data_IF_350662798484
#
_entry.id   IF_350662798484
#
_cell.length_a   1.000
_cell.length_b   1.000
_cell.length_c   1.000
_cell.angle_alpha   90.00
_cell.angle_beta   90.00
_cell.angle_gamma   90.00
#
_symmetry.space_group_name_H-M   'P 1'
#
loop_
_entity.id
_entity.type
_entity.pdbx_description
1 polymer ?
#
# COMPACT_ATOMS: atom_id res chain seq x y z
N UNK A 1 29.85 7.05 4.74
CA UNK A 1 29.29 5.49 3.89
C UNK A 1 28.03 5.56 4.71
N UNK A 2 26.81 5.90 4.14
CA UNK A 2 25.80 5.69 4.88
C UNK A 2 24.52 4.40 4.22
N UNK A 3 25.00 3.55 5.30
CA UNK A 3 24.18 2.03 5.22
C UNK A 3 23.06 2.33 5.07
N UNK A 4 22.27 1.78 3.41
CA UNK A 4 21.40 1.90 2.79
C UNK A 4 20.45 1.00 3.79
N UNK A 5 19.61 0.72 4.86
CA UNK A 5 19.28 0.17 5.71
C UNK A 5 17.68 -0.29 4.75
N UNK A 6 18.03 -1.13 4.11
CA UNK A 6 16.70 -1.44 3.28
C UNK A 6 15.76 -2.60 3.94
N UNK A 7 14.25 -1.82 4.13
CA UNK A 7 13.13 -2.62 4.75
C UNK A 7 12.68 -3.27 4.29
N UNK A 8 12.49 -4.62 4.07
CA UNK A 8 11.06 -5.43 3.78
C UNK A 8 9.66 -5.06 4.33
N UNK A 9 8.57 -4.94 3.83
CA UNK A 9 7.55 -5.00 4.65
C UNK A 9 6.18 -4.90 3.42
N UNK A 10 4.88 -5.29 4.55
CA UNK A 10 4.00 -5.64 3.96
C UNK A 10 3.10 -4.51 4.39
N UNK A 11 2.60 -3.82 3.33
CA UNK A 11 1.74 -2.54 3.93
C UNK A 11 -0.04 -3.20 3.65
N UNK A 12 -0.74 -3.00 4.53
CA UNK A 12 -2.23 -3.54 4.85
C UNK A 12 -3.24 -2.74 5.08
N UNK A 13 -4.48 -2.52 5.01
CA UNK A 13 -5.46 -1.25 5.33
C UNK A 13 -6.35 -2.08 6.25
N UNK A 14 -6.69 -1.17 7.09
CA UNK A 14 -7.61 -1.64 8.41
C UNK A 14 -9.10 -1.19 7.71
N UNK A 15 -9.55 -2.51 8.11
CA UNK A 15 -10.65 -2.10 7.56
C UNK A 15 -11.69 -1.96 9.58
N UNK A 16 -12.01 -0.64 9.49
CA UNK A 16 -12.96 -0.27 10.70
C UNK A 16 -13.97 -0.54 10.32
N UNK A 17 -15.20 -1.38 10.26
CA UNK A 17 -16.11 -1.41 9.99
C UNK A 17 -17.16 -2.55 10.88
N UNK A 18 -18.05 -1.44 12.39
CA UNK A 18 -19.05 -2.00 13.06
C UNK A 18 -18.33 -2.09 14.47
N UNK A 19 -18.76 -1.09 15.27
CA UNK A 19 -19.50 -1.44 16.97
C UNK A 19 -18.38 -1.34 17.49
N UNK A 20 -18.48 -0.47 18.48
CA UNK A 20 -17.88 -0.72 20.22
C UNK A 20 -18.05 -2.20 20.65
N UNK A 21 -17.84 -3.21 21.07
CA UNK A 21 -17.42 -3.53 22.03
C UNK A 21 -16.43 -4.11 22.46
N UNK A 22 -15.70 -4.07 23.45
CA UNK A 22 -14.52 -4.63 23.76
C UNK A 22 -14.74 -6.12 24.12
N UNK A 23 -13.66 -6.69 23.32
CA UNK A 23 -13.24 -7.86 23.42
C UNK A 23 -12.16 -8.25 23.66
N UNK A 24 -11.20 -8.88 24.66
CA UNK A 24 -9.91 -9.39 25.22
C UNK A 24 -9.65 -10.57 23.98
N UNK A 25 -9.04 -9.46 22.99
CA UNK A 25 -8.04 -10.75 21.66
C UNK A 25 -7.51 -11.30 21.85
N UNK A 26 -7.47 -13.02 21.45
CA UNK A 26 -6.77 -13.62 21.44
C UNK A 26 -5.99 -13.36 19.65
N UNK A 27 -4.43 -14.14 19.96
CA UNK A 27 -3.25 -13.94 18.99
C UNK A 27 -4.05 -14.13 17.18
N UNK A 28 -4.84 -15.73 17.50
CA UNK A 28 -5.48 -16.75 16.61
C UNK A 28 -6.30 -16.13 15.98
N UNK A 29 -7.11 -14.94 16.08
CA UNK A 29 -8.24 -14.83 15.37
C UNK A 29 -7.96 -13.58 14.08
N UNK A 30 -6.53 -13.22 13.76
CA UNK A 30 -5.91 -12.23 12.93
C UNK A 30 -5.84 -12.70 11.27
N UNK A 31 -7.13 -13.38 10.19
CA UNK A 31 -7.23 -13.37 9.64
C UNK A 31 -8.33 -13.23 8.40
N UNK A 32 -9.37 -12.89 9.38
CA UNK A 32 -10.17 -11.67 8.42
C UNK A 32 -10.74 -11.01 8.56
N UNK A 33 -10.50 -10.05 7.13
CA UNK A 33 -10.30 -8.57 6.77
C UNK A 33 -9.34 -7.75 6.65
N UNK A 34 -8.04 -8.34 6.83
CA UNK A 34 -6.69 -7.14 6.07
C UNK A 34 -6.46 -7.33 4.45
N UNK A 35 -6.99 -6.52 4.19
CA UNK A 35 -6.39 -6.19 2.83
C UNK A 35 -5.27 -5.98 2.28
N UNK A 36 -4.60 -6.47 1.48
CA UNK A 36 -3.33 -6.10 1.23
C UNK A 36 -3.08 -5.69 -0.27
N UNK A 37 -2.30 -4.45 -0.51
CA UNK A 37 -1.87 -4.21 -1.92
C UNK A 37 -1.47 -5.48 -2.66
N UNK A 38 -1.86 -5.22 -3.36
CA UNK A 38 -1.02 -6.40 -4.86
C UNK A 38 -1.06 -5.38 -6.08
N UNK A 39 0.09 -6.19 -7.18
CA UNK A 39 -0.37 -5.07 -8.15
C UNK A 39 -0.95 -5.61 -9.15
N UNK A 40 -1.58 -5.27 -10.47
CA UNK A 40 -1.79 -6.32 -11.83
C UNK A 40 -1.17 -6.35 -12.29
N UNK A 41 -0.27 -7.35 -13.26
CA UNK A 41 0.78 -7.74 -13.99
C UNK A 41 0.38 -6.68 -14.60
N UNK A 42 2.00 -5.78 -15.12
CA UNK A 42 2.72 -5.71 -16.76
C UNK A 42 2.01 -6.49 -17.28
N UNK A 43 1.73 -7.65 -17.82
CA UNK A 43 1.86 -8.54 -18.72
C UNK A 43 0.17 -9.14 -18.52
N UNK A 44 -0.69 -8.80 -17.78
CA UNK A 44 -1.75 -8.43 -17.98
C UNK A 44 -2.84 -7.69 -18.49
N UNK A 45 -3.33 -7.99 -19.66
CA UNK A 45 -3.61 -6.78 -21.02
C UNK A 45 -5.14 -6.02 -20.21
N UNK A 46 -4.89 -5.56 -19.05
CA UNK A 46 -5.80 -5.17 -18.23
C UNK A 46 -5.38 -3.57 -18.39
N UNK A 47 -6.67 -2.61 -18.47
CA UNK A 47 -6.42 -1.23 -18.52
C UNK A 47 -6.19 -0.72 -17.49
N UNK A 48 -5.51 -1.65 -16.27
CA UNK A 48 -5.15 -0.83 -15.25
C UNK A 48 -3.88 -1.20 -14.44
N UNK A 49 -3.29 -1.65 -15.38
CA UNK A 49 -1.59 -2.15 -15.44
C UNK A 49 -1.00 -0.83 -14.72
N UNK A 50 -0.02 -1.68 -13.51
CA UNK A 50 0.90 -0.83 -12.87
C UNK A 50 0.29 0.18 -12.24
N UNK A 51 -1.29 0.23 -11.65
CA UNK A 51 -1.70 0.78 -10.77
C UNK A 51 -2.02 0.06 -9.39
N UNK A 52 -1.67 0.46 -8.28
CA UNK A 52 -1.62 0.13 -7.03
C UNK A 52 -2.86 -0.40 -6.13
N UNK A 53 -3.47 -1.80 -6.10
CA UNK A 53 -4.89 -2.11 -5.61
C UNK A 53 -4.55 -2.87 -4.48
N UNK A 54 -5.91 -2.80 -3.17
CA UNK A 54 -5.36 -3.56 -2.21
C UNK A 54 -6.61 -4.98 -2.80
N UNK A 55 -5.77 -6.38 -3.46
CA UNK A 55 -6.83 -7.34 -3.56
C UNK A 55 -6.06 -8.59 -3.24
N UNK A 56 -4.52 -8.69 -2.93
CA UNK A 56 -4.50 -9.90 -2.75
C UNK A 56 -5.04 -10.57 -1.20
N UNK A 57 -5.15 -11.79 -1.22
CA UNK A 57 -5.75 -12.36 -0.53
C UNK A 57 -4.79 -12.76 1.07
N UNK A 58 -3.63 -13.09 0.34
CA UNK A 58 -2.19 -13.52 1.44
C UNK A 58 -1.07 -12.84 1.64
N UNK A 59 -0.90 -12.86 2.89
CA UNK A 59 -0.06 -11.95 3.40
C UNK A 59 1.51 -12.22 2.89
N UNK A 60 2.05 -13.47 2.84
CA UNK A 60 2.75 -14.27 2.06
C UNK A 60 3.00 -14.09 0.27
N UNK A 61 2.22 -13.23 -0.36
CA UNK A 61 2.25 -12.95 -1.75
C UNK A 61 3.36 -12.61 -1.88
N UNK A 62 4.71 -12.42 -2.89
CA UNK A 62 5.13 -12.02 -3.36
C UNK A 62 5.04 -10.79 -4.14
N UNK A 63 3.63 -10.82 -4.22
CA UNK A 63 3.03 -9.62 -4.93
C UNK A 63 2.91 -8.30 -3.92
N UNK A 64 2.47 -8.80 -2.73
CA UNK A 64 2.55 -8.25 -1.39
C UNK A 64 3.36 -7.68 -0.81
N UNK A 65 4.85 -7.67 -1.15
CA UNK A 65 5.91 -7.92 -0.68
C UNK A 65 6.80 -6.22 -1.19
N UNK A 66 6.84 -5.27 -0.52
CA UNK A 66 7.49 -4.10 -0.95
C UNK A 66 8.78 -3.63 0.33
N UNK A 67 9.57 -2.91 -0.43
CA UNK A 67 10.55 -2.59 -0.29
C UNK A 67 10.97 -0.98 0.47
N UNK A 68 11.03 -0.67 1.52
CA UNK A 68 11.26 0.70 2.12
C UNK A 68 12.49 1.22 1.64
N UNK A 69 12.73 1.94 0.75
CA UNK A 69 14.23 2.72 1.10
C UNK A 69 14.13 3.82 1.43
N UNK A 70 15.19 4.00 2.35
CA UNK A 70 14.97 5.70 3.49
C UNK A 70 15.62 6.82 2.61
N UNK A 71 15.03 7.91 2.22
CA UNK A 71 15.47 8.88 2.01
C UNK A 71 15.99 9.83 2.76
N UNK A 72 16.44 11.41 3.10
CA UNK A 72 16.41 12.63 3.71
C UNK A 72 15.34 12.98 4.31
N UNK A 73 15.45 13.20 5.16
CA UNK A 73 14.69 13.94 6.37
C UNK A 73 13.46 12.89 6.90
N UNK A 74 13.63 11.07 6.86
CA UNK A 74 12.82 10.56 7.55
C UNK A 74 11.79 10.66 6.32
N UNK A 75 11.90 10.72 5.24
CA UNK A 75 10.89 10.47 3.80
C UNK A 75 11.24 8.89 3.50
N UNK A 76 10.46 8.33 2.37
CA UNK A 76 10.91 7.19 2.23
C UNK A 76 10.51 6.83 0.60
N UNK A 77 11.08 6.37 -0.02
CA UNK A 77 10.65 5.42 -1.45
C UNK A 77 10.27 3.87 -0.79
N UNK A 78 9.00 3.41 -1.82
CA UNK A 78 8.41 2.58 -1.66
C UNK A 78 8.37 1.57 -3.34
N UNK A 79 9.23 0.50 -3.06
CA UNK A 79 9.30 0.11 -4.35
C UNK A 79 8.92 -1.50 -3.98
N UNK A 80 7.44 -2.11 -4.98
CA UNK A 80 7.48 -3.30 -4.66
C UNK A 80 8.78 -4.61 -5.43
N UNK A 81 9.22 -5.79 -4.71
CA UNK A 81 9.59 -6.43 -4.85
C UNK A 81 9.90 -7.47 -6.06
N UNK A 82 8.84 -7.22 -6.30
CA UNK A 82 7.96 -8.21 -7.59
C UNK A 82 8.66 -7.89 -9.01
N UNK A 83 8.52 -6.07 -9.77
CA UNK A 83 8.49 -5.96 -10.51
C UNK A 83 9.94 -4.84 -10.11
N UNK A 84 10.40 -4.69 -9.53
CA UNK A 84 11.45 -3.38 -8.97
C UNK A 84 10.99 -2.21 -9.04
N UNK A 85 9.57 -1.96 -9.21
CA UNK A 85 9.85 -0.56 -9.75
C UNK A 85 8.81 0.28 -8.63
N UNK A 86 9.19 1.63 -8.62
CA UNK A 86 8.62 2.52 -6.99
C UNK A 86 7.18 3.36 -7.56
N UNK A 87 6.78 3.28 -6.42
CA UNK A 87 5.29 4.22 -6.26
C UNK A 87 5.57 5.47 -6.67
N UNK A 88 4.93 6.56 -7.40
CA UNK A 88 5.09 7.44 -7.78
C UNK A 88 3.11 7.84 -8.16
N UNK A 89 2.89 8.76 -7.98
CA UNK A 89 1.51 9.67 -8.39
C UNK A 89 1.07 9.49 -9.75
N UNK A 90 0.23 9.57 -10.38
CA UNK A 90 -0.58 9.56 -11.65
C UNK A 90 -1.59 10.29 -11.76
N UNK A 91 -1.66 11.34 -12.89
CA UNK A 91 -2.74 12.06 -13.46
C UNK A 91 -3.31 11.19 -14.20
N UNK A 92 -4.53 10.11 -13.96
CA UNK A 92 -5.51 9.96 -14.92
C UNK A 92 -7.03 10.21 -15.02
N UNK A 93 -7.76 11.65 -14.87
CA UNK A 93 -9.29 11.58 -15.09
C UNK A 93 -10.24 10.76 -15.46
N UNK A 94 -9.67 9.67 -16.83
CA UNK A 94 -10.57 8.61 -17.35
C UNK A 94 -10.50 7.55 -16.44
N UNK A 95 -9.89 7.07 -15.19
CA UNK A 95 -10.90 5.75 -14.37
C UNK A 95 -12.05 6.39 -14.43
N UNK A 96 -12.53 7.29 -13.33
CA UNK A 96 -13.74 7.43 -13.12
C UNK A 96 -14.19 9.21 -13.90
N UNK A 97 -14.00 9.71 -14.30
CA UNK A 97 -14.39 10.63 -14.69
C UNK A 97 -15.26 11.92 -13.91
N UNK A 98 -14.22 11.54 -12.65
CA UNK A 98 -14.71 12.56 -11.73
C UNK A 98 -13.44 13.47 -11.07
N UNK A 99 -13.86 14.66 -10.64
CA UNK A 99 -12.57 15.67 -10.65
C UNK A 99 -11.94 15.12 -9.39
N UNK A 100 -12.17 14.43 -8.26
CA UNK A 100 -11.87 13.89 -6.76
C UNK A 100 -11.38 12.97 -7.33
N UNK A 101 -11.31 11.89 -7.98
CA UNK A 101 -11.06 10.54 -8.46
C UNK A 101 -9.56 10.79 -9.13
N UNK A 102 -8.69 12.04 -9.41
CA UNK A 102 -8.16 11.94 -11.05
C UNK A 102 -6.48 11.57 -10.79
N UNK A 103 -6.11 11.41 -9.40
CA UNK A 103 -4.92 11.21 -9.42
C UNK A 103 -4.17 9.97 -8.41
N UNK A 104 -3.66 8.95 -9.32
CA UNK A 104 -3.55 7.32 -8.80
C UNK A 104 -2.40 7.29 -8.50
N UNK A 105 -2.37 6.43 -7.54
CA UNK A 105 -0.50 5.65 -7.08
C UNK A 105 -0.75 4.52 -7.91
N UNK A 106 0.31 4.59 -9.15
CA UNK A 106 1.33 3.43 -9.73
C UNK A 106 2.50 2.98 -9.54
N UNK A 107 3.13 1.89 -9.68
CA UNK A 107 3.74 0.82 -9.71
C UNK A 107 4.85 0.98 -11.01
N UNK A 108 5.22 2.23 -11.63
CA UNK A 108 5.94 1.94 -13.01
C UNK A 108 6.68 3.10 -12.93
N UNK A 109 7.66 3.79 -11.72
CA UNK A 109 8.87 4.33 -11.84
C UNK A 109 10.15 3.41 -11.67
N UNK A 110 11.03 3.46 -12.63
CA UNK A 110 12.22 3.07 -12.89
C UNK A 110 13.24 3.39 -12.00
N UNK A 111 13.11 4.59 -11.15
CA UNK A 111 14.02 4.96 -10.41
C UNK A 111 13.52 5.80 -9.32
N UNK A 112 14.38 5.86 -7.69
CA UNK A 112 13.77 6.63 -7.16
C UNK A 112 14.23 8.44 -7.96
N UNK A 113 13.02 9.33 -7.90
CA UNK A 113 12.93 10.92 -8.24
C UNK A 113 12.67 11.73 -6.51
N UNK A 114 13.43 12.38 -6.47
CA UNK A 114 13.44 13.17 -4.98
C UNK A 114 13.09 14.46 -5.25
N UNK A 115 12.96 14.59 -6.41
CA UNK A 115 12.39 16.35 -6.98
C UNK A 115 10.93 16.13 -6.57
N UNK A 116 11.04 17.36 -5.50
CA UNK A 116 9.66 17.73 -4.97
C UNK A 116 9.15 19.00 -5.85
N UNK A 117 9.44 19.49 -7.24
CA UNK A 117 8.73 19.84 -7.82
C UNK A 117 8.11 18.92 -8.98
N UNK A 118 8.56 17.78 -9.03
CA UNK A 118 7.88 16.88 -10.90
C UNK A 118 7.02 15.82 -9.85
N UNK A 119 6.09 15.87 -10.91
CA UNK A 119 4.45 14.96 -10.63
C UNK A 119 5.12 13.30 -10.31
N UNK A 120 6.09 13.28 -10.77
CA UNK A 120 6.97 11.83 -10.83
C UNK A 120 7.71 11.90 -9.66
N UNK A 121 7.46 12.61 -8.65
CA UNK A 121 8.49 12.47 -7.34
C UNK A 121 7.71 10.87 -6.87
N UNK A 122 8.58 10.23 -6.35
CA UNK A 122 8.74 9.47 -5.38
C UNK A 122 8.80 9.13 -4.14
N UNK A 123 8.93 10.21 -3.46
CA UNK A 123 9.02 10.52 -2.36
C UNK A 123 7.41 10.61 -1.30
N UNK A 124 7.40 9.40 -0.03
CA UNK A 124 6.16 9.52 0.49
C UNK A 124 7.20 10.26 2.20
N UNK A 125 6.13 10.70 2.96
CA UNK A 125 5.77 10.84 4.30
C UNK A 125 5.42 10.01 5.14
N UNK A 126 6.32 8.79 6.09
CA UNK A 126 5.45 7.97 6.52
C UNK A 126 5.11 8.87 8.30
N UNK A 127 3.77 9.11 8.46
CA UNK A 127 3.42 9.42 9.32
C UNK A 127 2.68 8.35 10.62
N UNK A 128 3.30 8.04 11.39
CA UNK A 128 2.77 7.33 12.40
C UNK A 128 1.67 7.64 13.65
N UNK A 129 0.64 6.74 13.13
CA UNK A 129 -0.38 7.60 13.80
C UNK A 129 -0.96 6.04 14.85
N UNK A 130 -0.13 4.77 15.31
CA UNK A 130 -0.14 3.97 16.02
C UNK A 130 0.92 3.38 16.30
N UNK A 131 2.01 3.06 17.52
CA UNK A 131 2.99 2.36 17.49
C UNK A 131 2.83 0.92 17.97
N UNK A 132 2.08 0.82 18.57
CA UNK A 132 1.40 -0.34 19.09
C UNK A 132 1.43 -1.69 17.64
N UNK A 133 0.24 -0.96 17.10
CA UNK A 133 -0.23 -1.81 15.54
C UNK A 133 0.56 -1.57 14.51
N UNK A 134 1.68 -0.77 14.78
CA UNK A 134 2.28 -0.01 13.40
C UNK A 134 1.54 0.23 12.24
N UNK A 135 0.57 1.60 12.51
CA UNK A 135 -0.48 2.09 11.30
C UNK A 135 0.54 3.70 11.14
N UNK A 136 0.06 3.55 9.91
CA UNK A 136 0.81 4.59 9.43
C UNK A 136 0.12 5.35 8.25
N UNK A 137 0.32 6.84 7.86
CA UNK A 137 -0.65 7.23 6.87
C UNK A 137 0.93 7.53 5.78
N UNK A 138 0.71 7.59 4.87
CA UNK A 138 1.51 8.45 4.11
C UNK A 138 1.25 9.05 2.95
N UNK A 139 1.71 10.19 3.12
CA UNK A 139 1.40 11.41 2.39
C UNK A 139 2.36 11.83 1.08
N UNK A 140 1.94 11.93 0.02
CA UNK A 140 2.40 11.78 -1.39
C UNK A 140 3.57 13.52 -1.15
N UNK A 141 4.96 13.32 -1.00
CA UNK A 141 5.43 14.62 -1.04
C UNK A 141 4.98 15.56 -1.72
N UNK A 142 5.51 15.76 -2.85
CA UNK A 142 4.95 16.80 -4.10
C UNK A 142 3.51 17.02 -4.09
N UNK A 143 2.63 16.47 -3.91
CA UNK A 143 1.13 16.93 -3.71
C UNK A 143 0.82 17.33 -2.26
N UNK A 144 1.02 16.69 -1.14
CA UNK A 144 0.85 16.86 0.34
C UNK A 144 -0.65 16.22 0.35
N UNK A 145 -0.52 15.11 -0.63
CA UNK A 145 -1.94 14.34 -0.38
C UNK A 145 -1.61 12.87 0.09
N UNK A 146 -2.67 12.27 1.08
CA UNK A 146 -2.86 11.48 1.82
C UNK A 146 -2.99 9.80 0.57
N UNK A 147 -2.25 9.27 0.93
CA UNK A 147 -2.69 8.03 -0.04
C UNK A 147 -3.97 7.23 0.63
N UNK A 148 -4.89 7.19 -0.50
CA UNK A 148 -6.29 6.93 0.33
C UNK A 148 -6.79 5.66 -0.16
N UNK A 149 -7.22 4.25 0.35
CA UNK A 149 -7.91 3.29 -0.50
C UNK A 149 -9.48 3.88 -1.08
N UNK A 150 -9.37 3.51 -2.38
CA UNK A 150 -10.34 4.35 -3.18
C UNK A 150 -11.27 2.66 -3.38
N UNK A 151 -12.72 2.39 -3.30
CA UNK A 151 -13.29 1.31 -3.64
C UNK A 151 -14.17 1.73 -5.03
N UNK A 152 -13.66 1.46 -5.82
CA UNK A 152 -14.54 1.78 -7.08
C UNK A 152 -15.56 0.01 -7.63
N UNK A 153 -17.00 0.95 -6.89
CA UNK A 153 -17.78 -0.73 -7.10
C UNK A 153 -18.10 -1.02 -8.42
N UNK A 154 -17.54 -0.04 -9.55
CA UNK A 154 -17.95 -0.35 -11.07
C UNK A 154 -16.87 -0.94 -12.14
N UNK A 155 -15.50 -0.28 -11.36
CA UNK A 155 -14.43 -0.73 -12.10
C UNK A 155 -13.50 -1.77 -12.15
N UNK A 156 -12.58 -2.18 -12.91
CA UNK A 156 -12.07 -3.31 -12.98
C UNK A 156 -10.96 -2.93 -12.09
N UNK A 157 -10.87 -1.79 -11.89
CA UNK A 157 -9.14 -1.15 -10.31
C UNK A 157 -10.51 -1.05 -8.93
N UNK A 158 -10.74 -2.41 -8.25
CA UNK A 158 -12.12 -2.21 -7.26
C UNK A 158 -11.37 -1.71 -6.39
N UNK A 159 -10.32 -1.81 -5.74
CA UNK A 159 -9.43 -1.08 -4.86
C UNK A 159 -8.32 -0.46 -5.00
N UNK A 160 -8.33 0.02 -5.75
CA UNK A 160 -7.59 1.21 -6.42
C UNK A 160 -6.75 2.29 -5.49
N UNK A 161 -5.35 2.99 -5.27
CA UNK A 161 -4.93 3.70 -4.47
C UNK A 161 -4.82 5.02 -4.64
N UNK A 162 -5.59 5.89 -4.55
CA UNK A 162 -5.69 7.80 -4.92
C UNK A 162 -4.88 8.28 -3.88
N UNK A 163 -4.51 8.93 -4.63
CA UNK A 163 -3.52 10.41 -4.04
C UNK A 163 -4.07 12.32 -4.18
N UNK A 164 -5.60 12.59 -3.65
CA UNK A 164 -6.33 13.02 -4.41
C UNK A 164 -6.49 14.38 -3.55
N UNK A 165 -6.25 14.12 -1.49
CA UNK A 165 -7.17 15.06 -1.03
C UNK A 165 -5.95 14.92 0.30
N UNK A 166 -5.58 16.52 0.39
CA UNK A 166 -4.41 16.63 1.77
C UNK A 166 -5.36 16.51 2.97
N UNK A 167 -6.49 16.42 3.59
CA UNK A 167 -6.91 16.11 4.35
C UNK A 167 -7.43 14.42 5.14
N UNK A 168 -7.04 14.19 6.08
CA UNK A 168 -7.03 12.85 6.53
C UNK A 168 -8.65 12.22 6.07
N UNK A 169 -8.55 11.34 5.65
CA UNK A 169 -10.28 10.07 5.48
C UNK A 169 -10.85 10.24 6.71
N UNK A 170 -12.13 10.34 7.09
CA UNK A 170 -12.72 10.40 7.78
C UNK A 170 -13.18 8.68 8.24
N UNK A 171 -13.13 7.95 7.36
CA UNK A 171 -13.31 6.54 7.15
C UNK A 171 -11.81 5.57 7.27
N UNK A 172 -10.76 6.06 7.63
CA UNK A 172 -9.81 5.68 7.82
C UNK A 172 -9.02 4.74 6.26
N UNK A 173 -9.10 5.47 5.13
CA UNK A 173 -9.27 4.57 4.19
C UNK A 173 -7.76 4.91 4.12
N UNK A 174 -7.19 5.79 4.49
CA UNK A 174 -5.49 6.59 4.78
C UNK A 174 -4.98 6.08 5.45
N UNK A 175 -5.39 4.95 6.61
CA UNK A 175 -4.81 4.06 7.44
C UNK A 175 -3.97 2.98 7.13
N UNK A 176 -2.60 2.65 6.87
CA UNK A 176 -2.13 1.42 6.43
C UNK A 176 -1.24 1.14 7.45
N UNK A 177 -1.72 -0.20 7.83
CA UNK A 177 -0.84 -1.22 8.60
C UNK A 177 0.47 -1.80 8.26
N UNK A 178 1.60 -1.59 8.61
CA UNK A 178 3.16 -1.88 7.99
C UNK A 178 3.24 -3.16 8.69
N UNK A 179 3.68 -4.07 7.63
CA UNK A 179 4.28 -5.85 9.07
C UNK A 179 5.16 -6.23 8.21
N UNK A 180 5.96 -6.08 9.08
CA UNK A 180 7.65 -6.43 8.84
C UNK A 180 7.62 -8.02 8.19
N UNK A 181 7.87 -7.69 7.35
CA UNK A 181 7.93 -9.32 6.16
C UNK A 181 8.84 -10.57 6.87
N UNK A 182 10.01 -9.61 7.36
CA UNK A 182 10.73 -11.01 8.06
C UNK A 182 10.46 -10.97 9.73
N UNK A 183 9.88 -10.64 9.87
CA UNK A 183 8.96 -11.24 11.36
C UNK A 183 7.46 -12.45 10.60
N UNK A 184 7.13 -12.59 9.49
CA UNK A 184 6.40 -13.31 9.08
C UNK A 184 7.24 -14.55 9.72
N UNK A 185 6.18 -15.52 10.74
CA UNK A 185 6.49 -16.97 11.36
C UNK A 185 5.99 -17.67 9.68
N UNK A 186 5.79 -18.18 8.71
CA UNK A 186 5.47 -19.33 7.65
C UNK A 186 5.91 -20.61 8.25
N UNK A 187 4.78 -21.24 8.62
CA UNK A 187 5.06 -22.80 8.85
C UNK A 187 4.81 -23.65 7.96
N UNK A 188 5.41 -24.91 7.42
CA UNK A 188 5.02 -25.90 6.60
C UNK A 188 3.67 -26.15 6.62
N UNK A 189 2.61 -26.12 4.88
CA UNK A 189 0.94 -26.57 5.39
C UNK A 189 1.65 -28.13 5.52
N UNK A 190 1.52 -28.86 6.32
CA UNK A 190 1.28 -30.02 6.70
C UNK A 190 0.62 -30.78 5.50
N UNK A 191 1.19 -31.62 4.48
CA UNK A 191 0.95 -33.16 3.71
C UNK A 191 0.24 -34.04 4.65
N UNK A 192 -1.08 -33.88 5.21
CA UNK A 192 -1.58 -35.52 5.83
C UNK A 192 -1.65 -36.06 5.16
N UNK A 193 -0.87 -37.60 4.21
CA UNK A 193 -1.39 -37.92 3.40
C UNK A 193 -2.15 -38.91 4.38
N UNK A 194 -2.81 -39.14 3.59
CA UNK A 194 -3.92 -40.62 3.93
C UNK A 194 -3.23 -41.97 3.35
N UNK A 195 -2.71 -42.65 4.34
CA UNK A 195 -2.29 -43.61 4.34
C UNK A 195 -3.46 -45.08 3.86
#
# INVERSE_FOLDING_TARGET
MAELCVCSLLMFRINLCFGFQQFHMNPLDFVHRAQIPRFRNINDKGKYNGYAEFTEPTVVSANAKFEVEFAKDGLVHIRSCTNNKYLERTHNPSITGKPDEEYWITITADKPEEDRSKESCTLFEPILKDSVYKNFQFVHVQSGCYLCLWPLAKSELSRGVLANDKNVADNGNDIFKVIDWESLVILPRSRVTHI
#
